data_IF_857549308600
#
_entry.id   IF_857549308600
#
_cell.length_a   1.000
_cell.length_b   1.000
_cell.length_c   1.000
_cell.angle_alpha   90.00
_cell.angle_beta   90.00
_cell.angle_gamma   90.00
#
_symmetry.space_group_name_H-M   'P 1'
#
loop_
_entity.id
_entity.type
_entity.pdbx_description
1 polymer ?
#
# COMPACT_ATOMS: atom_id res chain seq x y z
N UNK A 1 -11.69 -31.54 10.61
CA UNK A 1 -11.52 -30.17 11.63
C UNK A 1 -10.68 -28.87 10.47
N UNK A 2 -11.45 -28.17 10.00
CA UNK A 2 -10.70 -26.90 9.25
C UNK A 2 -10.10 -26.04 10.40
N UNK A 3 -8.65 -26.23 10.93
CA UNK A 3 -7.82 -25.24 11.55
C UNK A 3 -7.97 -24.21 11.41
N UNK A 4 -9.58 -22.95 11.68
CA UNK A 4 -9.33 -21.64 11.42
C UNK A 4 -8.18 -21.03 12.51
N UNK A 5 -7.40 -20.72 12.13
CA UNK A 5 -6.23 -19.96 12.58
C UNK A 5 -6.84 -18.63 12.70
N UNK A 6 -7.01 -18.03 13.97
CA UNK A 6 -7.38 -16.61 14.36
C UNK A 6 -6.13 -16.08 14.19
N UNK A 7 -6.19 -15.35 12.81
CA UNK A 7 -5.91 -14.46 12.31
C UNK A 7 -5.63 -12.83 13.36
N UNK A 8 -4.77 -13.02 14.40
CA UNK A 8 -4.60 -12.00 15.09
C UNK A 8 -4.94 -10.57 14.28
N UNK A 9 -5.88 -10.01 14.67
CA UNK A 9 -6.22 -9.06 14.08
C UNK A 9 -4.75 -7.78 13.90
N UNK A 10 -4.28 -7.50 13.04
CA UNK A 10 -3.07 -7.06 13.12
C UNK A 10 -3.09 -5.38 13.00
N UNK A 11 -2.87 -4.83 14.25
CA UNK A 11 -3.72 -3.77 14.59
C UNK A 11 -3.50 -2.46 13.26
N UNK A 12 -4.76 -1.45 13.13
CA UNK A 12 -4.30 -0.90 11.64
C UNK A 12 -3.40 -0.07 12.01
N UNK A 13 -2.50 0.48 11.05
CA UNK A 13 -1.40 1.43 11.39
C UNK A 13 -1.69 2.56 10.33
N UNK A 14 -1.54 3.79 10.66
CA UNK A 14 -1.29 5.14 9.46
C UNK A 14 0.07 4.47 8.86
N UNK A 15 -0.05 4.34 7.55
CA UNK A 15 0.09 4.13 6.21
C UNK A 15 0.17 5.07 5.07
N UNK A 16 1.69 5.61 4.88
CA UNK A 16 1.64 6.51 3.46
C UNK A 16 1.38 5.83 2.67
N UNK A 17 0.00 6.25 1.68
CA UNK A 17 0.01 5.66 0.63
C UNK A 17 0.37 6.78 -0.66
N UNK A 18 0.10 6.34 -1.85
CA UNK A 18 -0.19 7.13 -2.94
C UNK A 18 -1.54 6.87 -3.38
N UNK A 19 -2.05 7.62 -4.09
CA UNK A 19 -3.71 7.46 -4.69
C UNK A 19 -3.38 7.70 -5.97
N UNK A 20 -4.55 6.94 -6.88
CA UNK A 20 -3.95 7.53 -8.42
C UNK A 20 -5.30 8.89 -8.24
N UNK A 21 -4.97 9.85 -9.27
CA UNK A 21 -5.60 11.11 -9.47
C UNK A 21 -6.70 10.87 -10.21
N UNK A 22 -6.59 9.50 -11.13
CA UNK A 22 -7.86 9.66 -11.73
C UNK A 22 -8.76 8.80 -11.59
N UNK A 23 -10.06 9.30 -12.26
CA UNK A 23 -11.59 8.78 -11.43
C UNK A 23 -11.91 7.31 -12.08
N UNK A 24 -11.46 7.13 -13.38
CA UNK A 24 -11.41 5.67 -13.79
C UNK A 24 -10.56 4.62 -12.93
N UNK A 25 -9.21 5.20 -12.05
CA UNK A 25 -8.49 4.32 -11.28
C UNK A 25 -8.31 4.68 -10.23
N UNK A 26 -8.97 3.40 -8.76
CA UNK A 26 -8.86 3.50 -7.84
C UNK A 26 -8.17 2.70 -7.47
N UNK A 27 -6.23 3.06 -8.24
CA UNK A 27 -5.87 2.42 -7.45
C UNK A 27 -4.88 3.42 -6.73
N UNK A 28 -4.42 2.49 -5.96
CA UNK A 28 -3.17 3.19 -4.89
C UNK A 28 -2.39 2.10 -4.36
N UNK A 29 -0.97 2.41 -3.92
CA UNK A 29 0.35 2.10 -3.68
C UNK A 29 0.78 2.70 -2.10
N UNK A 30 0.87 1.75 -1.58
CA UNK A 30 2.15 1.82 0.17
C UNK A 30 2.95 2.76 -0.45
N UNK A 31 3.33 3.68 0.07
CA UNK A 31 4.60 4.62 0.04
C UNK A 31 6.08 3.53 0.50
N UNK A 32 5.94 2.56 1.63
CA UNK A 32 6.82 1.28 1.68
C UNK A 32 7.00 0.38 0.29
N UNK A 33 6.16 0.02 -0.69
CA UNK A 33 6.24 -0.56 -1.68
C UNK A 33 6.09 0.01 -3.54
N UNK A 34 6.35 1.18 -3.03
CA UNK A 34 6.86 1.94 -4.30
C UNK A 34 8.28 2.23 -4.71
N UNK A 35 8.71 2.39 -5.85
CA UNK A 35 10.14 2.44 -6.54
C UNK A 35 10.19 3.73 -6.10
N UNK A 36 11.42 4.40 -5.59
CA UNK A 36 12.23 5.55 -5.61
C UNK A 36 11.81 6.39 -7.17
N UNK A 37 11.55 7.57 -7.30
CA UNK A 37 11.06 7.76 -8.89
C UNK A 37 9.29 7.62 -9.64
N UNK A 38 8.76 6.99 -9.13
CA UNK A 38 8.01 6.41 -9.80
C UNK A 38 6.38 7.37 -9.45
N UNK A 39 6.03 8.52 -9.93
CA UNK A 39 4.85 9.69 -9.30
C UNK A 39 3.98 9.40 -10.25
N UNK A 40 4.07 7.86 -11.19
CA UNK A 40 3.22 7.72 -11.71
C UNK A 40 1.99 5.98 -12.07
N UNK A 41 0.79 6.00 -11.50
CA UNK A 41 0.19 5.04 -11.04
C UNK A 41 0.87 3.84 -12.23
N UNK A 42 1.16 2.87 -11.42
CA UNK A 42 1.39 1.41 -12.41
C UNK A 42 0.20 0.29 -13.31
N UNK A 43 -0.71 1.11 -12.89
CA UNK A 43 -2.16 0.48 -13.34
C UNK A 43 -2.58 1.57 -14.61
N UNK A 44 -2.66 2.62 -14.51
CA UNK A 44 -3.50 3.20 -15.70
C UNK A 44 -2.12 4.57 -16.39
N UNK A 45 -0.99 4.38 -15.72
CA UNK A 45 -0.08 5.60 -15.94
C UNK A 45 -0.24 7.32 -15.50
N UNK A 46 -1.42 7.22 -14.97
CA UNK A 46 -1.81 8.71 -14.33
C UNK A 46 -1.06 9.08 -13.39
N UNK A 47 -1.27 10.25 -13.01
CA UNK A 47 -0.42 11.03 -12.00
C UNK A 47 -1.15 10.17 -10.22
N UNK A 48 -0.05 10.47 -9.41
CA UNK A 48 -0.51 9.97 -8.37
C UNK A 48 -0.33 10.77 -7.33
N UNK A 49 -0.94 10.97 -6.35
CA UNK A 49 -1.08 12.34 -4.98
C UNK A 49 -0.64 11.43 -3.69
N UNK A 50 -0.20 12.21 -2.81
CA UNK A 50 0.61 11.40 -1.28
C UNK A 50 -0.93 11.46 -0.31
N UNK A 51 -1.10 10.81 0.42
CA UNK A 51 -2.31 10.40 1.17
C UNK A 51 -2.27 9.47 2.48
N UNK A 52 -2.74 9.26 2.73
CA UNK A 52 -2.54 8.13 4.62
C UNK A 52 -3.92 7.77 4.50
N UNK A 53 -3.68 6.36 4.51
CA UNK A 53 -4.95 5.28 5.04
C UNK A 53 -4.29 4.28 6.10
N UNK A 54 -5.46 4.54 7.12
CA UNK A 54 -5.64 3.10 8.17
C UNK A 54 -5.41 1.84 7.60
N UNK A 55 -4.01 1.40 7.77
CA UNK A 55 -4.22 -0.15 6.87
C UNK A 55 -3.16 -1.15 7.82
N UNK A 56 -4.05 -2.25 7.56
CA UNK A 56 -2.87 -3.86 8.86
C UNK A 56 -1.49 -3.43 7.82
N UNK A 57 -0.75 -3.04 9.10
CA UNK A 57 0.63 -2.78 9.52
C UNK A 57 1.57 -4.13 8.46
N UNK A 58 1.66 -4.05 7.44
CA UNK A 58 2.82 -5.40 6.72
C UNK A 58 4.13 -4.75 6.27
N UNK A 59 5.08 -5.98 7.19
CA UNK A 59 6.24 -5.57 6.48
C UNK A 59 6.84 -5.61 5.24
N UNK A 60 7.59 -4.47 4.66
CA UNK A 60 7.90 -4.69 3.39
C UNK A 60 9.28 -5.91 3.55
N UNK A 61 9.50 -6.95 2.96
CA UNK A 61 10.89 -7.84 2.99
C UNK A 61 11.85 -6.81 2.32
N UNK A 62 11.63 -6.42 0.92
CA UNK A 62 12.51 -5.64 0.36
C UNK A 62 13.10 -4.21 0.83
N UNK A 63 12.72 -4.01 1.88
CA UNK A 63 13.36 -2.40 2.83
C UNK A 63 14.18 -3.05 4.17
N UNK A 64 13.62 -3.97 4.34
CA UNK A 64 14.64 -4.75 5.37
C UNK A 64 15.99 -5.63 5.09
N UNK A 65 16.64 -5.07 4.14
CA UNK A 65 18.03 -5.68 4.16
C UNK A 65 18.48 -4.57 4.11
N UNK A 66 19.30 -3.97 5.75
CA UNK A 66 20.26 -3.45 5.75
C UNK A 66 21.22 -4.26 6.81
#
# INVERSE_FOLDING_TARGET
MYNRKNVEEVPPEETKVWECTSDTCKGWVRDNFRTEGSLTCPLCGSEMTASTKMLQAINNPRITQA
#
